data_IF_174706825134
#
_entry.id   IF_174706825134
#
_cell.length_a   1.000
_cell.length_b   1.000
_cell.length_c   1.000
_cell.angle_alpha   90.00
_cell.angle_beta   90.00
_cell.angle_gamma   90.00
#
_symmetry.space_group_name_H-M   'P 1'
#
loop_
_entity.id
_entity.type
_entity.pdbx_description
1 polymer ?
#
# COMPACT_ATOMS: atom_id res chain seq x y z
N UNK A 1 -4.98 -34.04 -5.77
CA UNK A 1 -4.56 -32.30 -6.62
C UNK A 1 -4.63 -30.88 -5.85
N UNK A 2 -5.53 -31.07 -4.68
CA UNK A 2 -5.99 -29.78 -3.90
C UNK A 2 -4.43 -29.23 -3.49
N UNK A 3 -4.11 -30.47 -2.69
CA UNK A 3 -3.05 -30.49 -1.33
C UNK A 3 -1.64 -29.58 -2.07
N UNK A 4 -1.29 -30.11 -3.35
CA UNK A 4 -0.22 -29.22 -4.28
C UNK A 4 -0.81 -28.04 -4.90
N UNK A 5 -1.80 -27.89 -4.63
CA UNK A 5 -1.99 -26.16 -5.79
C UNK A 5 -2.17 -25.30 -4.17
N UNK A 6 -2.25 -25.46 -3.29
CA UNK A 6 -2.50 -24.73 -1.71
C UNK A 6 -0.91 -24.36 -1.46
N UNK A 7 -0.19 -25.52 -1.37
CA UNK A 7 1.26 -25.50 -1.24
C UNK A 7 2.17 -24.49 -2.86
N UNK A 8 1.26 -24.60 -3.55
CA UNK A 8 1.82 -22.96 -4.35
C UNK A 8 1.44 -22.26 -3.80
N UNK A 9 0.10 -21.43 -3.69
CA UNK A 9 -0.63 -20.16 -3.42
C UNK A 9 0.84 -19.58 -2.01
N UNK A 10 1.03 -20.99 -1.05
CA UNK A 10 1.63 -20.15 0.54
C UNK A 10 2.77 -20.02 -0.14
N UNK A 11 3.62 -20.45 -1.04
CA UNK A 11 4.89 -20.40 -1.89
C UNK A 11 4.62 -19.06 -2.35
N UNK A 12 3.99 -18.78 -3.34
CA UNK A 12 4.04 -17.41 -3.76
C UNK A 12 3.68 -16.49 -2.94
N UNK A 13 2.53 -16.38 -1.76
CA UNK A 13 2.72 -15.58 -0.64
C UNK A 13 3.78 -14.77 0.05
N UNK A 14 4.59 -16.27 0.39
CA UNK A 14 5.79 -15.88 0.99
C UNK A 14 6.98 -15.50 0.17
N UNK A 15 7.36 -15.30 -1.47
CA UNK A 15 8.23 -15.01 -2.06
C UNK A 15 7.96 -13.74 -2.50
N UNK A 16 5.98 -12.89 -2.88
CA UNK A 16 5.99 -11.68 -2.62
C UNK A 16 6.93 -10.97 -1.53
N UNK A 17 5.98 -11.74 -0.17
CA UNK A 17 6.40 -11.00 0.87
C UNK A 17 7.70 -10.87 1.36
N UNK A 18 8.62 -11.65 0.77
CA UNK A 18 10.27 -11.74 1.31
C UNK A 18 10.55 -10.64 0.47
N UNK A 19 10.13 -10.55 -1.67
CA UNK A 19 10.90 -9.15 -2.00
C UNK A 19 9.86 -8.10 -1.43
N UNK A 20 8.90 -7.63 -0.68
CA UNK A 20 8.27 -6.45 -0.21
C UNK A 20 8.81 -6.45 1.17
N UNK A 21 9.63 -7.03 1.84
CA UNK A 21 9.80 -6.81 3.51
C UNK A 21 10.68 -5.07 3.72
N UNK A 22 11.71 -5.33 3.08
CA UNK A 22 12.43 -3.91 2.86
C UNK A 22 11.96 -2.88 2.87
N UNK A 23 10.70 -2.65 1.86
CA UNK A 23 9.88 -1.67 1.69
C UNK A 23 8.95 -0.98 2.37
N UNK A 24 7.79 -2.68 2.96
CA UNK A 24 7.06 -2.47 3.86
C UNK A 24 7.47 -1.77 5.49
N UNK A 25 9.11 -2.34 5.44
CA UNK A 25 9.70 -1.49 6.69
C UNK A 25 10.03 -0.87 6.83
N UNK A 26 10.52 -0.07 5.73
CA UNK A 26 10.51 1.27 5.20
C UNK A 26 9.70 2.96 5.49
N UNK A 27 8.29 1.87 4.91
CA UNK A 27 6.90 2.80 4.79
C UNK A 27 6.87 2.63 5.90
N UNK A 28 6.81 1.25 7.28
CA UNK A 28 5.86 1.58 8.28
C UNK A 28 6.63 2.29 9.07
N UNK A 29 8.11 2.70 9.21
CA UNK A 29 8.58 3.26 10.24
C UNK A 29 8.75 4.86 9.48
N UNK A 30 7.75 5.25 8.60
CA UNK A 30 7.30 6.71 8.24
C UNK A 30 6.06 6.57 9.17
N UNK A 31 5.13 6.00 9.68
CA UNK A 31 3.84 6.29 10.55
C UNK A 31 4.23 5.35 12.06
N UNK A 32 4.82 5.51 12.39
CA UNK A 32 5.05 5.25 14.07
C UNK A 32 5.24 3.32 13.95
N UNK A 33 5.33 3.00 12.94
CA UNK A 33 5.67 1.30 12.75
C UNK A 33 4.78 1.13 12.52
N UNK A 34 3.36 1.61 11.97
CA UNK A 34 2.27 1.02 11.23
C UNK A 34 1.92 1.67 9.95
N UNK A 35 1.61 0.56 8.96
CA UNK A 35 1.18 0.93 7.45
C UNK A 35 -0.05 -0.22 7.50
N UNK A 36 -0.92 1.01 7.25
CA UNK A 36 -2.36 0.48 6.27
C UNK A 36 -2.19 0.21 4.94
N UNK A 37 -2.80 -0.91 3.96
CA UNK A 37 -2.97 -0.90 2.77
C UNK A 37 -4.14 -1.92 2.79
N UNK A 38 -5.12 -0.75 1.86
CA UNK A 38 -6.40 -1.26 1.45
C UNK A 38 -6.54 -1.00 -0.44
N UNK A 39 -6.67 -2.27 -0.82
CA UNK A 39 -7.45 -2.19 -2.31
C UNK A 39 -8.80 -2.14 -2.85
N UNK A 40 -8.99 -1.03 -2.91
CA UNK A 40 -10.16 -1.25 -3.71
C UNK A 40 -10.64 -1.57 -4.64
N UNK A 41 -11.05 -2.88 -4.63
CA UNK A 41 -11.20 -3.39 -6.19
C UNK A 41 -11.87 -2.68 -7.38
N UNK A 42 -13.50 -2.31 -6.99
CA UNK A 42 -14.17 -1.49 -7.83
C UNK A 42 -13.44 -0.45 -8.21
N UNK A 43 -13.08 0.64 -7.42
CA UNK A 43 -12.45 1.84 -7.69
C UNK A 43 -11.29 1.64 -8.62
N UNK A 44 -10.44 0.43 -8.84
CA UNK A 44 -9.05 0.56 -8.82
C UNK A 44 -8.39 1.64 -7.95
N UNK A 45 -8.49 1.41 -6.68
CA UNK A 45 -7.16 2.49 -5.67
C UNK A 45 -6.72 1.88 -4.65
N UNK A 46 -5.58 1.93 -4.38
CA UNK A 46 -4.57 1.40 -3.60
C UNK A 46 -4.73 2.84 -2.82
N UNK A 47 -5.05 2.29 -1.16
CA UNK A 47 -4.61 3.42 -0.41
C UNK A 47 -3.73 2.78 1.06
N UNK A 48 -2.63 4.19 1.00
CA UNK A 48 -1.10 3.59 1.88
C UNK A 48 -1.63 4.38 3.05
N UNK A 49 -1.46 4.17 4.14
CA UNK A 49 -1.50 4.91 5.35
C UNK A 49 -0.70 4.76 6.32
N UNK A 50 0.06 5.79 6.75
CA UNK A 50 1.31 5.99 7.39
C UNK A 50 0.91 6.32 8.84
N UNK A 51 0.96 5.12 9.80
CA UNK A 51 0.09 5.14 11.11
C UNK A 51 -1.10 5.10 11.14
N UNK A 52 -2.03 5.60 12.17
CA UNK A 52 -3.55 5.61 12.60
C UNK A 52 -3.74 6.30 11.43
N UNK A 53 -4.83 5.99 11.02
CA UNK A 53 -5.76 6.97 10.03
C UNK A 53 -6.22 8.05 10.76
N UNK A 54 -5.69 9.53 10.50
CA UNK A 54 -5.55 10.55 10.44
C UNK A 54 -6.20 11.54 9.56
N UNK A 55 -6.95 12.56 9.56
CA UNK A 55 -7.57 13.66 8.70
C UNK A 55 -6.10 14.74 8.07
N UNK A 56 -5.71 14.57 7.12
CA UNK A 56 -5.16 15.51 6.36
C UNK A 56 -5.91 16.69 6.48
N UNK A 57 -4.78 17.90 6.35
CA UNK A 57 -5.24 19.28 6.42
C UNK A 57 -5.07 19.48 4.55
N UNK A 58 -4.31 18.99 3.79
CA UNK A 58 -3.82 19.11 2.39
C UNK A 58 -3.59 17.79 1.56
N UNK A 59 -3.85 18.09 0.04
CA UNK A 59 -3.73 17.01 -1.10
C UNK A 59 -3.60 17.70 -1.90
N UNK A 60 -2.87 16.78 -2.72
CA UNK A 60 -2.11 16.92 -4.02
C UNK A 60 -1.75 15.90 -4.67
N UNK A 61 -2.56 15.69 -6.03
CA UNK A 61 -2.39 15.04 -7.01
C UNK A 61 -1.36 15.34 -7.91
N UNK A 62 -0.12 14.62 -8.22
CA UNK A 62 1.22 13.99 -8.97
C UNK A 62 0.31 13.92 -10.09
N UNK A 63 1.49 14.03 -11.00
CA UNK A 63 1.05 13.50 -12.82
C UNK A 63 1.36 12.05 -12.47
N UNK A 64 1.46 11.21 -11.54
CA UNK A 64 1.76 9.89 -11.37
C UNK A 64 0.23 9.18 -11.19
N UNK A 65 -0.41 9.76 -10.78
CA UNK A 65 -1.65 9.57 -10.94
C UNK A 65 -1.76 8.76 -8.85
N UNK A 66 -0.58 9.50 -8.20
CA UNK A 66 -0.80 9.51 -7.25
C UNK A 66 -1.41 10.71 -6.03
N UNK A 67 -2.39 10.60 -5.02
CA UNK A 67 -2.68 11.52 -4.15
C UNK A 67 -2.22 11.19 -3.02
N UNK A 68 -1.17 12.52 -2.75
CA UNK A 68 -0.63 12.40 -1.61
C UNK A 68 -1.30 13.36 -0.38
N UNK A 69 -1.56 12.71 0.11
CA UNK A 69 -2.35 13.48 1.71
C UNK A 69 -0.94 14.31 2.69
N UNK A 70 -1.04 15.24 2.97
CA UNK A 70 -0.73 15.75 4.02
C UNK A 70 -1.08 16.02 5.39
N UNK A 71 -0.43 16.19 6.21
CA UNK A 71 -0.76 16.52 7.85
C UNK A 71 0.75 17.43 8.00
N UNK A 72 0.36 18.56 8.62
CA UNK A 72 1.66 19.47 9.23
C UNK A 72 2.53 19.25 7.99
N UNK A 73 2.64 19.76 6.66
CA UNK A 73 3.89 19.43 5.50
C UNK A 73 4.18 18.00 5.79
N UNK A 74 3.85 17.17 6.57
CA UNK A 74 4.25 15.65 5.75
C UNK A 74 3.18 15.05 5.30
N UNK A 75 3.71 13.70 4.40
CA UNK A 75 2.79 13.03 3.73
C UNK A 75 2.20 11.65 4.85
N UNK A 76 0.90 11.51 4.81
CA UNK A 76 0.42 11.03 6.42
C UNK A 76 -0.19 9.86 5.73
N UNK A 77 -0.58 9.37 3.89
CA UNK A 77 -0.94 8.88 3.39
C UNK A 77 -1.44 8.99 1.68
N UNK A 78 -1.67 8.11 0.80
CA UNK A 78 -1.44 8.19 -0.43
C UNK A 78 -2.77 7.15 -1.13
N UNK A 79 -3.19 7.64 -1.98
CA UNK A 79 -4.22 7.48 -2.64
C UNK A 79 -3.68 7.08 -3.85
N UNK A 80 -3.57 5.78 -4.64
CA UNK A 80 -2.99 5.07 -5.46
C UNK A 80 -4.17 4.99 -6.79
N UNK A 81 -4.39 5.71 -7.78
CA UNK A 81 -5.32 5.79 -8.53
C UNK A 81 -4.89 4.65 -10.00
N UNK A 82 -5.88 3.80 -10.67
CA UNK A 82 -5.12 2.59 -11.45
C UNK A 82 -4.83 1.97 -10.80
N UNK A 83 -4.35 1.50 -9.54
CA UNK A 83 -3.72 1.08 -8.64
C UNK A 83 -2.97 -0.80 -9.65
N UNK A 84 -4.32 -1.42 -10.07
CA UNK A 84 -3.83 -2.47 -11.44
C UNK A 84 -2.86 -2.36 -12.47
N UNK A 85 -2.83 -1.15 -12.79
CA UNK A 85 -1.57 -0.92 -13.69
C UNK A 85 -0.06 -1.04 -13.15
N UNK A 86 0.10 -0.91 -11.72
CA UNK A 86 1.10 -0.74 -11.67
C UNK A 86 1.52 -2.31 -10.84
N UNK A 87 0.40 -3.11 -10.20
CA UNK A 87 0.53 -4.66 -10.60
C UNK A 87 0.92 -5.37 -11.55
N UNK A 88 1.89 -6.28 -11.60
CA UNK A 88 2.75 -7.09 -12.33
C UNK A 88 2.22 -8.76 -12.47
#
# INVERSE_FOLDING_TARGET
MVIKKKNYMDQQIINSAKLAVNDLMKLSLLGDSRLWVDFDREADVLYVNFGQPQKADDSILGDDNIIRRKRNGKIVSLTVLNASQYSI
#
